data_IF_378365983075
#
_entry.id   IF_378365983075
#
_cell.length_a   1.000
_cell.length_b   1.000
_cell.length_c   1.000
_cell.angle_alpha   90.00
_cell.angle_beta   90.00
_cell.angle_gamma   90.00
#
_symmetry.space_group_name_H-M   'P 1'
#
loop_
_entity.id
_entity.type
_entity.pdbx_description
1 polymer ?
#
# COMPACT_ATOMS: atom_id res chain seq x y z
N UNK A 1 7.11 -2.00 -5.59
CA UNK A 1 7.07 -0.51 -5.22
C UNK A 1 6.81 0.58 -6.34
N UNK A 2 8.03 0.81 -6.96
CA UNK A 2 8.23 1.95 -8.32
C UNK A 2 7.21 1.90 -8.91
N UNK A 3 6.50 0.91 -9.33
CA UNK A 3 5.18 0.99 -10.37
C UNK A 3 4.31 1.22 -10.25
N UNK A 4 3.52 0.86 -8.92
CA UNK A 4 2.49 1.83 -8.61
C UNK A 4 2.52 3.07 -7.69
N UNK A 5 3.31 3.20 -7.53
CA UNK A 5 3.50 4.50 -6.68
C UNK A 5 3.51 5.39 -8.02
N UNK A 6 4.25 4.89 -9.26
CA UNK A 6 4.55 5.87 -10.26
C UNK A 6 2.81 6.00 -11.21
N UNK A 7 2.21 4.92 -11.26
CA UNK A 7 1.12 4.54 -11.64
C UNK A 7 0.07 5.43 -11.39
N UNK A 8 -0.35 5.76 -9.81
CA UNK A 8 -0.74 6.13 -9.40
C UNK A 8 -0.17 8.01 -9.48
N UNK A 9 0.74 8.07 -9.40
CA UNK A 9 1.29 9.28 -10.35
C UNK A 9 0.90 9.99 -11.52
N UNK A 10 0.97 9.27 -12.48
CA UNK A 10 0.36 9.13 -13.80
C UNK A 10 -1.35 9.67 -13.54
N UNK A 11 -2.14 9.09 -13.24
CA UNK A 11 -3.29 8.85 -12.81
C UNK A 11 -3.61 10.39 -11.92
N UNK A 12 -2.80 11.47 -11.98
CA UNK A 12 -2.71 12.45 -11.27
C UNK A 12 -2.67 12.54 -9.60
N UNK A 13 -2.85 11.50 -8.92
CA UNK A 13 -2.99 11.35 -7.79
C UNK A 13 -1.08 11.23 -6.90
N UNK A 14 -1.63 12.34 -6.01
CA UNK A 14 -0.41 12.19 -4.68
C UNK A 14 0.07 10.79 -3.94
N UNK A 15 1.12 10.37 -4.54
CA UNK A 15 1.76 9.18 -3.92
C UNK A 15 2.69 8.90 -3.22
N UNK A 16 2.60 8.11 -1.97
CA UNK A 16 3.98 7.90 -1.77
C UNK A 16 4.09 6.45 -1.05
N UNK A 17 5.50 6.02 -1.68
CA UNK A 17 6.59 4.55 -1.94
C UNK A 17 7.37 4.75 -0.17
N UNK A 18 7.09 3.56 0.53
CA UNK A 18 7.84 3.35 1.82
C UNK A 18 8.62 2.49 1.73
N UNK A 19 9.99 2.22 1.82
CA UNK A 19 10.83 1.26 1.58
C UNK A 19 12.13 1.14 2.08
N UNK A 20 12.38 -0.50 2.18
CA UNK A 20 13.68 -0.47 3.49
C UNK A 20 15.24 -0.57 2.29
N UNK A 21 14.61 -1.16 1.28
CA UNK A 21 15.62 -1.10 0.35
C UNK A 21 16.14 0.08 -0.45
N UNK A 22 17.65 0.81 -0.13
CA UNK A 22 18.08 1.89 -1.19
C UNK A 22 18.27 2.08 -1.91
N UNK A 23 19.03 0.48 -2.88
CA UNK A 23 18.61 0.90 -4.17
C UNK A 23 17.92 0.64 -5.02
N UNK A 24 16.64 -0.21 -4.00
CA UNK A 24 15.26 0.64 -4.86
C UNK A 24 14.21 1.44 -4.59
N UNK A 25 15.07 2.34 -3.18
CA UNK A 25 14.47 3.61 -3.05
C UNK A 25 14.91 4.76 -4.65
N UNK A 26 16.32 4.67 -4.96
CA UNK A 26 17.21 5.74 -5.78
C UNK A 26 16.56 5.03 -6.78
N UNK A 27 16.21 4.31 -7.60
CA UNK A 27 16.17 3.57 -8.83
C UNK A 27 14.39 4.13 -9.00
N UNK A 28 13.38 4.37 -7.51
CA UNK A 28 12.31 4.95 -8.11
C UNK A 28 12.43 6.16 -8.46
N UNK A 29 13.01 6.96 -7.31
CA UNK A 29 13.27 8.34 -7.67
C UNK A 29 13.64 8.68 -8.93
N UNK A 30 15.21 8.21 -9.19
CA UNK A 30 15.49 8.52 -10.46
C UNK A 30 14.33 8.08 -11.94
N UNK A 31 13.44 7.09 -11.96
CA UNK A 31 12.54 6.47 -12.58
C UNK A 31 11.72 7.88 -12.75
N UNK A 32 11.06 8.05 -11.01
CA UNK A 32 10.32 9.67 -10.82
C UNK A 32 10.33 10.79 -12.29
N UNK A 33 11.68 10.60 -11.74
CA UNK A 33 12.21 12.12 -12.35
C UNK A 33 12.38 12.39 -13.87
N UNK A 34 12.73 10.58 -14.21
CA UNK A 34 12.72 10.47 -15.90
C UNK A 34 11.32 10.70 -16.73
N UNK A 35 10.42 10.07 -15.72
CA UNK A 35 9.21 10.24 -16.20
C UNK A 35 8.01 11.63 -16.31
N UNK A 36 8.73 12.72 -15.23
CA UNK A 36 8.45 13.91 -14.55
C UNK A 36 7.24 14.10 -13.69
N UNK A 37 7.41 12.56 -12.82
CA UNK A 37 6.12 12.65 -11.76
C UNK A 37 6.83 12.77 -10.24
N UNK A 38 8.19 13.60 -10.44
CA UNK A 38 8.74 13.81 -8.85
C UNK A 38 7.77 15.02 -7.81
N UNK A 39 6.92 15.37 -8.40
CA UNK A 39 5.99 16.58 -8.18
C UNK A 39 5.01 15.32 -7.23
N UNK A 40 4.72 15.03 -7.74
CA UNK A 40 3.15 13.74 -7.17
C UNK A 40 3.88 12.45 -6.33
N UNK A 41 5.25 12.12 -6.76
CA UNK A 41 5.51 11.19 -6.04
C UNK A 41 6.59 11.37 -5.66
N UNK A 42 6.54 10.97 -4.33
CA UNK A 42 7.74 10.43 -3.37
C UNK A 42 8.00 8.95 -2.81
N UNK A 43 8.97 9.10 -2.16
CA UNK A 43 9.98 7.71 -1.86
C UNK A 43 10.33 8.38 -0.43
N UNK A 44 10.86 7.10 0.32
CA UNK A 44 10.88 7.54 1.68
C UNK A 44 11.80 5.84 2.18
N UNK A 45 12.64 6.25 2.55
CA UNK A 45 13.39 4.73 3.24
C UNK A 45 12.83 4.55 4.92
N UNK A 46 12.10 4.08 4.66
CA UNK A 46 10.90 3.77 5.99
C UNK A 46 10.07 2.58 6.28
N UNK A 47 10.69 2.17 7.47
CA UNK A 47 9.51 0.68 8.01
C UNK A 47 7.77 1.37 8.08
N UNK A 48 7.24 0.28 7.26
CA UNK A 48 6.00 0.38 7.55
C UNK A 48 5.33 0.46 8.53
N UNK A 49 5.67 -0.40 9.77
CA UNK A 49 5.21 -0.33 10.82
C UNK A 49 5.71 0.72 11.72
N UNK A 50 6.66 1.98 11.72
CA UNK A 50 6.99 3.01 12.09
C UNK A 50 6.67 3.74 11.09
N UNK A 51 5.48 4.22 10.14
CA UNK A 51 4.82 5.04 9.69
C UNK A 51 3.81 5.53 10.06
N UNK A 52 3.32 6.81 10.04
CA UNK A 52 1.87 7.00 10.35
C UNK A 52 1.00 6.72 9.22
N UNK A 53 -0.08 5.94 8.92
CA UNK A 53 -0.72 5.87 8.00
C UNK A 53 -2.12 6.55 8.34
N UNK A 54 -2.55 7.13 9.48
CA UNK A 54 -3.67 7.84 9.69
C UNK A 54 -3.53 9.12 8.74
N UNK A 55 -2.57 9.24 7.92
CA UNK A 55 -2.67 10.57 7.00
C UNK A 55 -2.95 10.07 5.24
N UNK A 56 -3.06 8.78 5.08
CA UNK A 56 -3.32 8.31 3.91
C UNK A 56 -5.29 7.98 3.42
N UNK A 57 -5.07 8.30 2.77
CA UNK A 57 -6.70 7.66 2.54
C UNK A 57 -6.90 6.08 1.98
N UNK A 58 -5.75 5.78 0.89
CA UNK A 58 -5.68 5.00 0.39
C UNK A 58 -4.10 3.99 0.62
N UNK A 59 -4.04 2.87 1.04
CA UNK A 59 -2.92 2.02 1.20
C UNK A 59 -3.02 1.04 0.07
N UNK A 60 -1.82 0.87 -0.83
CA UNK A 60 -1.11 -0.53 -1.39
C UNK A 60 -0.32 -1.45 -0.06
N UNK A 61 -0.66 -2.73 -0.55
CA UNK A 61 0.67 -3.51 0.48
C UNK A 61 0.47 -5.03 -0.60
N UNK A 62 1.67 -4.76 -0.93
CA UNK A 62 2.77 -5.76 -0.90
C UNK A 62 3.23 -7.10 0.02
N UNK A 63 2.76 -7.60 0.63
CA UNK A 63 3.21 -8.54 2.16
C UNK A 63 3.55 -10.33 1.28
N UNK A 64 4.19 -11.09 2.13
CA UNK A 64 4.35 -11.79 2.28
C UNK A 64 3.09 -12.64 3.60
N UNK A 65 2.71 -13.87 3.45
CA UNK A 65 1.62 -14.26 5.01
C UNK A 65 2.29 -14.04 5.88
N UNK A 66 3.57 -14.51 6.55
CA UNK A 66 4.02 -13.51 7.63
C UNK A 66 3.44 -12.27 8.24
N UNK A 67 4.21 -11.31 7.25
CA UNK A 67 3.87 -10.21 7.04
C UNK A 67 1.83 -9.59 7.49
N UNK A 68 1.56 -10.37 6.62
CA UNK A 68 -0.35 -10.09 6.47
C UNK A 68 -0.30 -10.01 7.77
N UNK A 69 0.15 -10.53 8.71
CA UNK A 69 -0.75 -11.04 10.57
C UNK A 69 -0.12 -9.89 11.19
N UNK A 70 1.20 -9.08 11.04
CA UNK A 70 1.24 -7.66 11.76
C UNK A 70 0.85 -6.44 11.10
N UNK A 71 0.30 -6.50 9.95
CA UNK A 71 -0.20 -5.68 8.98
C UNK A 71 -1.86 -5.41 9.59
N UNK A 72 -2.02 -6.57 9.84
CA UNK A 72 -3.99 -6.55 10.04
C UNK A 72 -3.78 -5.55 11.53
N UNK A 73 -3.16 -5.27 11.94
CA UNK A 73 -3.02 -4.28 13.66
C UNK A 73 -1.86 -3.07 12.95
N UNK A 74 -1.54 -2.95 11.86
CA UNK A 74 -0.98 -1.71 12.15
C UNK A 74 -2.33 -0.81 10.99
N UNK A 75 -2.80 -1.36 9.92
CA UNK A 75 -3.69 -0.78 8.94
C UNK A 75 -4.70 -0.30 9.77
N UNK A 76 -4.92 -0.83 11.00
CA UNK A 76 -6.02 -0.31 11.61
C UNK A 76 -6.30 1.23 12.11
N UNK A 77 -4.47 1.95 12.22
CA UNK A 77 -4.42 2.89 12.12
C UNK A 77 -5.37 3.47 11.39
N UNK A 78 -5.99 3.66 10.26
CA UNK A 78 -6.03 3.96 9.14
C UNK A 78 -7.53 4.70 9.72
N UNK A 79 -7.83 5.86 8.71
CA UNK A 79 -9.16 6.23 9.36
C UNK A 79 -10.00 5.69 8.56
N UNK A 80 -11.88 5.19 9.01
CA UNK A 80 -12.81 5.39 8.51
C UNK A 80 -13.10 5.73 7.17
N UNK A 81 -13.55 4.97 6.51
CA UNK A 81 -13.45 5.39 4.78
C UNK A 81 -12.33 5.22 3.97
N UNK A 82 -11.51 4.82 4.66
CA UNK A 82 -9.81 4.44 4.07
C UNK A 82 -10.12 2.86 2.75
N UNK A 83 -9.45 3.63 2.31
CA UNK A 83 -9.15 1.80 1.05
C UNK A 83 -8.03 1.20 1.47
N UNK A 84 -7.98 0.13 1.45
CA UNK A 84 -6.59 -1.38 1.34
C UNK A 84 -6.73 -1.88 -0.22
N UNK A 85 -5.68 -1.89 -0.51
CA UNK A 85 -5.22 -2.77 -1.72
C UNK A 85 -4.51 -3.97 -1.19
N UNK A 86 -4.84 -5.37 -1.07
CA UNK A 86 -3.71 -6.42 -0.14
C UNK A 86 -3.46 -6.73 -1.91
N UNK A 87 -2.23 -7.16 -2.02
CA UNK A 87 -1.55 -7.98 -3.26
C UNK A 87 -1.23 -9.22 -2.80
N UNK A 88 -0.94 -10.45 -3.79
CA UNK A 88 -0.69 -11.81 -3.52
C UNK A 88 -1.13 -12.60 -2.64
N UNK A 89 -1.55 -11.77 -1.10
CA UNK A 89 -2.12 -12.18 0.28
C UNK A 89 -3.15 -11.42 0.73
N UNK A 90 -4.29 -12.33 0.97
CA UNK A 90 -5.43 -11.44 1.00
C UNK A 90 -5.11 -11.42 2.79
N UNK A 91 -6.10 -10.09 3.68
CA UNK A 91 -5.74 -9.97 5.01
C UNK A 91 -5.68 -11.63 5.91
N UNK A 92 -5.37 -11.65 6.88
CA UNK A 92 -5.77 -12.71 7.59
C UNK A 92 -6.65 -13.15 8.00
N UNK A 93 -7.78 -13.76 8.68
CA UNK A 93 -9.07 -14.05 8.97
C UNK A 93 -9.15 -13.96 10.50
N UNK A 94 -8.82 -12.33 10.80
CA UNK A 94 -8.46 -12.17 12.65
C UNK A 94 -9.27 -11.23 12.62
N UNK A 95 -9.87 -11.13 14.19
CA UNK A 95 -11.12 -10.33 14.91
C UNK A 95 -10.67 -8.39 13.93
N UNK A 96 -9.47 -8.57 14.00
CA UNK A 96 -9.48 -7.13 12.63
C UNK A 96 -10.00 -6.75 11.54
N UNK A 97 -10.27 -7.90 10.61
CA UNK A 97 -10.94 -8.19 9.91
C UNK A 97 -12.37 -7.74 9.47
N UNK A 98 -12.70 -7.66 10.94
CA UNK A 98 -14.29 -7.06 11.13
C UNK A 98 -14.48 -5.65 10.95
N UNK A 99 -13.10 -4.66 10.74
CA UNK A 99 -13.37 -3.62 10.92
C UNK A 99 -12.81 -3.21 8.76
N UNK A 100 -12.50 -4.07 8.31
CA UNK A 100 -12.60 -3.95 6.77
C UNK A 100 -13.26 -5.02 5.65
N UNK A 101 -14.26 -4.17 5.33
CA UNK A 101 -15.16 -5.37 4.18
C UNK A 101 -14.29 -5.44 2.72
N UNK A 102 -14.42 -6.50 2.22
CA UNK A 102 -13.92 -6.59 1.04
C UNK A 102 -15.04 -6.30 0.26
N UNK A 103 -14.44 -5.20 -0.46
CA UNK A 103 -15.10 -4.89 -1.79
C UNK A 103 -15.15 -5.54 -3.09
N UNK A 104 -13.36 -6.27 -3.40
CA UNK A 104 -13.60 -7.11 -4.95
C UNK A 104 -12.67 -7.25 -4.86
N UNK A 105 -12.12 -8.73 -5.28
CA UNK A 105 -10.93 -9.63 -5.73
C UNK A 105 -10.87 -9.59 -7.29
N UNK A 106 -9.76 -9.66 -7.15
CA UNK A 106 -9.17 -9.31 -8.81
C UNK A 106 -7.75 -10.29 -8.90
N UNK A 107 -8.14 -11.13 -9.98
CA UNK A 107 -7.48 -12.72 -10.14
C UNK A 107 -7.09 -13.69 -9.27
N UNK A 108 -6.34 -14.64 -9.57
CA UNK A 108 -6.34 -15.88 -8.77
C UNK A 108 -4.75 -15.96 -8.60
N UNK A 109 -4.70 -17.07 -7.60
CA UNK A 109 -3.51 -17.18 -6.93
C UNK A 109 -2.53 -16.19 -6.97
N UNK A 110 -1.27 -16.70 -7.27
CA UNK A 110 -0.26 -15.37 -7.37
C UNK A 110 -0.18 -13.75 -7.61
N UNK A 111 -0.99 -13.51 -8.58
CA UNK A 111 -1.61 -12.24 -9.12
C UNK A 111 -2.94 -12.03 -8.46
N UNK A 112 -3.39 -12.39 -7.22
CA UNK A 112 -4.29 -12.04 -6.35
C UNK A 112 -4.30 -10.89 -5.91
N UNK A 113 -5.34 -9.69 -5.87
CA UNK A 113 -5.77 -8.48 -5.82
C UNK A 113 -6.54 -8.73 -5.06
N UNK A 114 -6.65 -8.00 -3.67
CA UNK A 114 -8.37 -7.54 -2.81
C UNK A 114 -8.34 -6.34 -2.36
N UNK A 115 -9.76 -5.73 -2.93
CA UNK A 115 -9.84 -4.34 -2.41
C UNK A 115 -10.62 -4.61 -1.28
N UNK A 116 -10.68 -3.43 0.12
CA UNK A 116 -10.94 -3.47 0.79
C UNK A 116 -11.32 -1.90 1.31
N UNK A 117 -12.40 -1.67 1.96
CA UNK A 117 -13.20 -0.74 2.47
C UNK A 117 -12.75 -0.40 4.31
N UNK A 118 -12.62 0.46 4.99
CA UNK A 118 -12.34 0.84 6.38
C UNK A 118 -14.07 0.94 6.99
N UNK A 119 -14.63 0.18 7.48
CA UNK A 119 -15.94 0.23 7.71
C UNK A 119 -16.16 0.74 9.08
N UNK A 120 -15.39 0.17 10.16
CA UNK A 120 -15.37 0.53 11.66
C UNK A 120 -13.93 1.21 12.16
#
# INVERSE_FOLDING_TARGET
LCLQVLQCGKAGYLSVGLELNIPLILYSRWRARREHLSHLTKFYRKDIFKADLKQYKTAIIFGTETLMNDLSVKITEMKIGSFLIACRFPLPTSEANTQWLLLCTIGNGFDGVWLYEKIR
#
